data_IF_099419972454
#
_entry.id   IF_099419972454
#
_cell.length_a   1.000
_cell.length_b   1.000
_cell.length_c   1.000
_cell.angle_alpha   90.00
_cell.angle_beta   90.00
_cell.angle_gamma   90.00
#
_symmetry.space_group_name_H-M   'P 1'
#
loop_
_entity.id
_entity.type
_entity.pdbx_description
1 polymer ?
#
# COMPACT_ATOMS: atom_id res chain seq x y z
N UNK A 1 -3.81 16.79 16.40
CA UNK A 1 -2.31 16.48 17.13
C UNK A 1 -1.79 15.11 16.84
N UNK A 2 -1.16 15.25 15.55
CA UNK A 2 -0.46 13.58 14.66
C UNK A 2 1.10 13.83 15.76
N UNK A 3 1.04 13.11 16.14
CA UNK A 3 2.17 12.65 17.12
C UNK A 3 3.19 12.61 16.67
N UNK A 4 4.42 12.98 16.79
CA UNK A 4 5.66 12.74 16.93
C UNK A 4 6.63 11.68 15.83
N UNK A 5 6.14 10.92 16.54
CA UNK A 5 6.73 9.45 15.89
C UNK A 5 5.99 9.03 14.42
N UNK A 6 5.03 9.80 14.17
CA UNK A 6 3.99 9.48 13.03
C UNK A 6 4.70 9.91 12.16
N UNK A 7 4.65 11.17 12.14
CA UNK A 7 5.71 12.01 10.86
C UNK A 7 6.86 11.57 10.67
N UNK A 8 7.68 11.29 11.64
CA UNK A 8 9.13 10.36 11.25
C UNK A 8 9.08 9.06 10.45
N UNK A 9 7.98 8.17 11.01
CA UNK A 9 7.56 7.32 10.38
C UNK A 9 6.68 7.37 8.85
N UNK A 10 6.67 8.52 8.38
CA UNK A 10 5.83 9.13 7.42
C UNK A 10 6.86 9.29 6.25
N UNK A 11 7.67 10.19 6.94
CA UNK A 11 9.28 10.41 6.01
C UNK A 11 10.05 9.57 5.70
N UNK A 12 10.34 8.37 6.74
CA UNK A 12 11.06 7.04 6.32
C UNK A 12 10.30 6.81 5.31
N UNK A 13 8.82 6.35 5.52
CA UNK A 13 8.40 5.63 4.29
C UNK A 13 8.35 6.20 3.11
N UNK A 14 8.36 7.31 2.92
CA UNK A 14 8.66 8.45 1.49
C UNK A 14 9.93 8.28 1.02
N UNK A 15 10.75 8.33 2.05
CA UNK A 15 12.41 8.33 1.25
C UNK A 15 12.65 6.70 1.08
N UNK A 16 12.13 5.77 1.82
CA UNK A 16 12.19 4.08 1.22
C UNK A 16 11.41 3.78 -0.01
N UNK A 17 10.60 4.49 0.00
CA UNK A 17 9.72 4.34 -1.62
C UNK A 17 10.43 5.26 -2.46
N UNK A 18 11.03 6.34 -2.49
CA UNK A 18 12.10 7.11 -3.40
C UNK A 18 13.01 6.28 -3.70
N UNK A 19 13.64 5.60 -2.78
CA UNK A 19 14.85 4.71 -3.17
C UNK A 19 14.34 3.21 -3.74
N UNK A 20 13.13 3.18 -3.79
CA UNK A 20 12.81 1.81 -4.63
C UNK A 20 12.20 1.82 -6.61
N UNK A 21 11.76 3.84 -6.06
CA UNK A 21 11.17 3.87 -7.69
C UNK A 21 11.91 4.70 -8.10
N UNK A 22 13.44 4.58 -7.66
CA UNK A 22 14.48 5.09 -8.49
C UNK A 22 15.49 6.20 -8.24
N UNK A 23 15.16 7.03 -7.09
CA UNK A 23 15.68 8.61 -6.96
C UNK A 23 14.81 8.99 -7.85
N UNK A 24 13.72 9.28 -8.40
CA UNK A 24 13.14 10.01 -9.58
C UNK A 24 12.92 11.48 -9.20
N UNK A 25 12.39 11.63 -7.62
CA UNK A 25 11.41 12.83 -6.89
C UNK A 25 10.46 13.20 -7.28
N UNK A 26 9.71 11.86 -7.83
CA UNK A 26 8.68 12.21 -8.02
C UNK A 26 6.90 11.64 -7.13
N UNK A 27 8.01 10.85 -5.86
CA UNK A 27 6.64 10.62 -5.04
C UNK A 27 6.05 11.13 -4.14
N UNK A 28 6.45 12.39 -4.11
CA UNK A 28 5.42 13.90 -3.56
C UNK A 28 5.31 14.48 -4.44
N UNK A 29 4.14 15.80 -4.31
CA UNK A 29 3.70 16.86 -4.86
C UNK A 29 4.11 17.26 -4.61
N UNK A 30 5.33 18.20 -5.48
CA UNK A 30 6.54 18.97 -5.34
C UNK A 30 8.09 18.50 -5.02
N UNK A 31 8.29 17.07 -4.85
CA UNK A 31 9.71 16.85 -4.96
C UNK A 31 9.60 16.81 -2.78
N UNK A 32 10.82 16.02 -2.85
CA UNK A 32 11.33 15.60 -1.69
C UNK A 32 11.59 17.18 -1.05
N UNK A 33 12.18 18.00 -1.91
CA UNK A 33 12.73 18.93 -0.99
C UNK A 33 11.62 20.10 -0.49
N UNK A 34 10.21 19.60 -1.06
CA UNK A 34 9.10 20.77 -0.44
C UNK A 34 8.70 19.77 0.81
N UNK A 35 9.12 18.31 0.71
CA UNK A 35 8.63 17.63 2.23
C UNK A 35 9.60 18.17 3.25
N UNK A 36 10.91 18.07 2.87
CA UNK A 36 11.80 18.74 3.96
C UNK A 36 11.55 20.34 4.18
N UNK A 37 11.11 21.43 3.39
CA UNK A 37 10.77 22.57 4.08
C UNK A 37 9.73 22.55 4.87
N UNK A 38 8.51 21.54 4.65
CA UNK A 38 7.56 21.60 5.24
C UNK A 38 7.67 20.90 6.89
N UNK A 39 8.09 19.87 6.80
CA UNK A 39 8.79 18.72 7.92
C UNK A 39 10.22 19.98 8.81
N UNK A 40 10.69 21.16 8.15
CA UNK A 40 10.86 21.86 9.05
C UNK A 40 9.93 23.09 9.46
N UNK A 41 9.15 23.53 8.84
CA UNK A 41 8.32 24.32 9.04
C UNK A 41 7.82 24.14 10.72
N UNK A 42 7.32 22.47 10.24
CA UNK A 42 6.67 21.75 11.28
C UNK A 42 7.82 21.18 12.77
N UNK A 43 8.47 21.96 12.55
CA UNK A 43 9.68 21.79 14.12
C UNK A 43 10.54 19.86 13.95
N UNK A 44 9.82 19.22 12.75
CA UNK A 44 10.13 18.11 12.62
C UNK A 44 11.55 17.58 12.48
N UNK A 45 12.61 18.66 11.64
CA UNK A 45 13.37 18.15 10.93
C UNK A 45 14.89 18.89 12.42
N UNK A 46 14.17 19.61 13.46
CA UNK A 46 15.05 19.93 14.55
C UNK A 46 15.01 18.63 15.69
N UNK A 47 14.13 18.37 15.35
CA UNK A 47 14.26 16.21 16.18
C UNK A 47 15.12 15.44 15.54
N UNK A 48 15.34 15.81 14.58
CA UNK A 48 16.81 14.58 13.14
C UNK A 48 17.66 15.63 13.33
N UNK A 49 18.58 15.49 14.37
CA UNK A 49 19.99 16.27 14.15
C UNK A 49 20.70 16.09 13.20
N UNK A 50 20.79 14.26 13.02
CA UNK A 50 21.78 13.72 11.71
C UNK A 50 20.89 14.07 10.57
N UNK A 51 19.65 14.43 10.35
CA UNK A 51 18.96 14.51 9.50
C UNK A 51 19.08 15.91 8.46
N UNK A 52 19.06 16.78 9.89
CA UNK A 52 19.47 18.33 9.40
C UNK A 52 20.33 18.59 8.75
N UNK A 53 21.57 18.10 9.61
CA UNK A 53 22.83 18.15 8.73
C UNK A 53 23.31 17.41 7.86
N UNK A 54 22.41 16.76 7.14
CA UNK A 54 22.52 16.28 5.79
C UNK A 54 21.80 16.85 4.32
N UNK A 55 21.07 17.66 5.30
CA UNK A 55 19.94 18.21 4.50
C UNK A 55 20.72 19.81 4.07
N UNK A 56 21.59 20.08 5.45
CA UNK A 56 22.64 21.49 4.89
C UNK A 56 23.70 20.94 4.56
N UNK A 57 24.33 20.07 3.87
CA UNK A 57 25.06 19.45 2.83
C UNK A 57 24.64 19.57 1.62
N UNK A 58 23.74 19.89 1.22
CA UNK A 58 22.88 19.89 -0.09
C UNK A 58 23.23 21.32 -0.95
N UNK A 59 23.52 20.82 -2.21
CA UNK A 59 23.93 21.72 -2.82
C UNK A 59 22.58 22.90 -3.06
N UNK A 60 23.17 23.98 -3.21
CA UNK A 60 21.69 25.01 -3.36
C UNK A 60 20.25 24.80 -4.48
N UNK A 61 20.81 24.04 -5.29
CA UNK A 61 19.12 23.49 -5.76
C UNK A 61 18.74 22.25 -5.22
N UNK A 62 18.83 22.14 -4.15
CA UNK A 62 18.59 20.62 -3.35
C UNK A 62 18.63 19.44 -3.82
N UNK A 63 17.83 18.68 -3.44
CA UNK A 63 18.15 16.94 -3.39
C UNK A 63 18.04 16.38 -5.65
N UNK A 64 17.40 17.58 -5.94
CA UNK A 64 17.53 17.39 -7.64
C UNK A 64 18.59 17.60 -8.14
N UNK A 65 19.46 18.60 -7.65
CA UNK A 65 20.74 18.97 -8.61
C UNK A 65 21.78 17.54 -8.44
N UNK A 66 21.82 16.61 -6.96
CA UNK A 66 22.36 15.69 -7.14
C UNK A 66 22.47 14.50 -8.54
N UNK A 67 23.75 14.22 -8.73
CA UNK A 67 23.92 13.27 -9.67
C UNK A 67 22.99 12.05 -9.17
N UNK A 68 22.34 10.94 -10.22
CA UNK A 68 21.73 9.85 -9.66
C UNK A 68 22.54 8.75 -8.57
N UNK A 69 23.58 8.48 -8.30
CA UNK A 69 24.24 7.66 -8.11
C UNK A 69 24.70 8.18 -6.65
N UNK A 70 24.74 9.69 -6.41
CA UNK A 70 24.60 10.64 -5.40
C UNK A 70 23.38 10.41 -4.42
N UNK A 71 22.26 10.55 -4.98
CA UNK A 71 21.09 10.54 -4.61
C UNK A 71 20.91 9.34 -3.83
N UNK A 72 21.14 8.20 -4.79
CA UNK A 72 20.64 6.97 -3.92
C UNK A 72 21.75 6.91 -1.94
N UNK A 73 22.89 7.47 -2.09
CA UNK A 73 23.71 7.08 -1.23
C UNK A 73 23.07 8.67 -0.16
N UNK A 74 22.95 9.73 -0.68
CA UNK A 74 21.85 10.31 0.25
C UNK A 74 20.64 9.82 0.91
N UNK A 75 19.86 9.12 0.35
CA UNK A 75 18.60 8.60 0.40
C UNK A 75 19.08 7.46 1.95
N UNK A 76 19.95 6.69 1.44
CA UNK A 76 20.61 5.46 2.44
C UNK A 76 20.99 6.48 4.06
N UNK A 77 21.88 6.98 3.60
CA UNK A 77 22.19 7.82 4.99
C UNK A 77 21.37 8.54 5.58
N UNK A 78 20.22 9.28 4.59
CA UNK A 78 19.13 10.23 5.65
C UNK A 78 17.84 9.14 5.93
N UNK A 79 17.93 8.14 5.89
CA UNK A 79 16.73 7.05 6.30
C UNK A 79 17.51 6.26 7.46
N UNK A 80 18.59 6.50 7.64
CA UNK A 80 19.37 5.81 8.62
C UNK A 80 19.50 7.21 9.64
N UNK A 81 19.56 8.13 9.23
CA UNK A 81 19.37 9.18 10.07
C UNK A 81 18.19 9.85 11.19
N UNK A 82 17.14 9.21 10.72
CA UNK A 82 16.04 9.18 11.24
C UNK A 82 15.92 8.31 12.02
N UNK A 83 15.52 8.50 13.38
CA UNK A 83 15.44 7.93 14.61
C UNK A 83 14.66 6.51 14.45
N UNK A 84 14.99 5.47 14.71
CA UNK A 84 13.97 3.97 14.34
C UNK A 84 13.87 3.98 15.91
N UNK A 85 12.50 4.88 15.58
CA UNK A 85 11.36 3.91 16.96
C UNK A 85 10.75 2.59 16.14
N UNK A 86 11.32 1.78 17.03
CA UNK A 86 11.21 0.37 16.63
C UNK A 86 10.16 -0.21 15.79
N UNK A 87 10.20 -0.24 14.89
CA UNK A 87 9.15 -0.86 13.48
C UNK A 87 8.02 -1.22 14.54
N UNK A 88 7.04 -0.83 15.17
CA UNK A 88 5.57 -1.42 15.22
C UNK A 88 5.48 -2.18 13.83
N UNK A 89 5.31 -3.92 14.21
CA UNK A 89 5.50 -4.97 12.85
C UNK A 89 5.19 -4.20 11.69
N UNK A 90 5.72 -5.31 10.81
CA UNK A 90 5.45 -4.83 9.69
C UNK A 90 4.10 -4.86 9.16
N UNK A 91 3.84 -3.30 9.00
CA UNK A 91 1.96 -3.60 8.64
C UNK A 91 1.73 -4.74 7.17
N UNK A 92 0.93 -5.77 7.74
CA UNK A 92 0.79 -7.08 7.05
C UNK A 92 1.22 -6.19 5.37
N UNK A 93 2.36 -7.51 5.44
CA UNK A 93 2.43 -7.11 3.78
C UNK A 93 1.16 -7.96 3.34
N UNK A 94 -0.04 -7.65 2.42
CA UNK A 94 -1.02 -8.23 2.30
C UNK A 94 -0.33 -9.85 1.49
N UNK A 95 -0.49 -10.76 2.68
CA UNK A 95 0.30 -12.05 2.58
C UNK A 95 0.57 -12.47 1.28
N UNK A 96 1.82 -13.41 0.90
CA UNK A 96 2.16 -13.22 -0.35
C UNK A 96 1.57 -13.46 -0.89
N UNK A 97 1.19 -13.19 -2.33
CA UNK A 97 -0.15 -12.62 -3.36
C UNK A 97 -0.15 -14.34 -3.10
N UNK A 98 -0.78 -15.15 -2.91
CA UNK A 98 -1.03 -16.60 -2.55
C UNK A 98 -1.11 -17.47 -3.98
N UNK A 99 0.15 -18.04 -4.22
CA UNK A 99 0.38 -17.77 -5.65
C UNK A 99 -0.63 -18.64 -6.42
N UNK A 100 -1.10 -18.10 -7.15
CA UNK A 100 -2.17 -18.50 -7.60
C UNK A 100 -2.65 -19.37 -8.43
N UNK A 101 -2.61 -20.53 -7.71
CA UNK A 101 -2.62 -22.34 -7.82
C UNK A 101 -3.76 -21.98 -9.62
N UNK A 102 -2.87 -22.43 -10.81
CA UNK A 102 -3.48 -22.61 -11.88
C UNK A 102 -5.21 -22.81 -11.65
N UNK A 103 -6.23 -22.30 -11.76
CA UNK A 103 -7.56 -22.42 -11.28
C UNK A 103 -7.72 -24.11 -11.49
N UNK A 104 -7.55 -24.72 -10.54
CA UNK A 104 -8.01 -26.18 -10.87
C UNK A 104 -9.80 -25.99 -10.66
N UNK A 105 -10.30 -26.88 -11.71
CA UNK A 105 -11.40 -26.71 -12.19
C UNK A 105 -12.52 -27.10 -10.90
N UNK A 106 -13.71 -26.09 -11.21
CA UNK A 106 -14.68 -25.92 -10.07
C UNK A 106 -15.61 -27.40 -9.75
N UNK A 107 -15.16 -27.87 -8.62
CA UNK A 107 -16.02 -28.72 -8.51
C UNK A 107 -16.94 -28.75 -7.58
N UNK A 108 -18.10 -29.65 -7.56
CA UNK A 108 -20.11 -29.23 -7.32
C UNK A 108 -19.44 -29.09 -6.18
N UNK A 109 -18.57 -29.46 -4.75
CA UNK A 109 -18.31 -29.55 -3.66
C UNK A 109 -17.90 -27.79 -2.97
N UNK A 110 -17.43 -27.64 -3.98
CA UNK A 110 -16.51 -26.10 -3.86
C UNK A 110 -17.98 -25.08 -3.48
N UNK A 111 -16.94 -24.18 -2.18
CA UNK A 111 -18.35 -23.33 -2.01
C UNK A 111 -18.75 -22.01 -2.61
N UNK A 112 -19.40 -21.48 -2.96
CA UNK A 112 -20.33 -20.72 -3.50
C UNK A 112 -19.16 -19.05 -3.79
N UNK A 113 -18.51 -19.13 -3.09
CA UNK A 113 -17.30 -17.48 -2.77
C UNK A 113 -16.62 -18.09 -3.67
N UNK A 114 -16.67 -18.97 -4.08
CA UNK A 114 -15.53 -19.18 -5.60
C UNK A 114 -16.42 -18.32 -7.24
N UNK A 115 -17.53 -17.96 -6.86
CA UNK A 115 -18.23 -17.26 -8.41
C UNK A 115 -17.79 -16.33 -8.26
N UNK A 116 -17.36 -15.23 -9.22
CA UNK A 116 -16.99 -13.94 -9.06
C UNK A 116 -18.52 -12.81 -8.45
N UNK A 117 -18.46 -11.75 -7.99
CA UNK A 117 -19.05 -10.92 -7.44
C UNK A 117 -19.93 -11.84 -6.23
N UNK A 118 -19.63 -13.27 -5.39
CA UNK A 118 -20.50 -13.89 -4.69
C UNK A 118 -19.54 -13.67 -3.34
N UNK A 119 -19.49 -12.57 -2.32
CA UNK A 119 -18.72 -12.80 -1.15
C UNK A 119 -19.50 -12.07 0.33
N UNK A 120 -19.21 -12.47 1.01
CA UNK A 120 -19.53 -11.94 1.97
C UNK A 120 -21.56 -12.12 2.65
N UNK A 121 -21.73 -10.85 2.57
CA UNK A 121 -23.27 -10.45 2.84
C UNK A 121 -24.06 -11.70 1.51
N UNK A 122 -23.28 -11.61 0.47
CA UNK A 122 -24.17 -12.31 -1.16
C UNK A 122 -24.62 -13.71 -0.51
N UNK A 123 -22.98 -14.06 -0.13
CA UNK A 123 -22.79 -15.73 0.45
C UNK A 123 -23.78 -15.84 1.85
N UNK A 124 -23.80 -15.31 2.62
CA UNK A 124 -24.56 -15.58 3.22
C UNK A 124 -26.17 -15.26 3.37
N UNK A 125 -26.69 -14.97 2.37
CA UNK A 125 -27.51 -14.93 1.66
C UNK A 125 -28.40 -15.99 1.07
N UNK A 126 -27.49 -16.41 0.26
CA UNK A 126 -27.00 -17.62 -0.30
C UNK A 126 -27.34 -19.03 0.66
N UNK A 127 -26.83 -18.96 1.89
CA UNK A 127 -26.32 -19.58 2.49
C UNK A 127 -28.02 -20.07 3.15
N UNK A 128 -28.80 -18.69 3.58
CA UNK A 128 -30.18 -19.08 4.10
C UNK A 128 -30.79 -19.29 3.12
N UNK A 129 -31.03 -19.78 1.95
CA UNK A 129 -31.40 -20.52 0.76
C UNK A 129 -31.28 -21.91 0.80
N UNK A 130 -30.37 -22.39 1.47
CA UNK A 130 -29.52 -24.00 1.73
C UNK A 130 -29.05 -24.23 0.16
N UNK A 131 -27.65 -22.56 0.00
CA UNK A 131 -26.87 -23.08 -1.12
C UNK A 131 -25.91 -22.04 -0.59
N UNK A 132 -24.85 -23.67 -0.41
CA UNK A 132 -23.25 -23.27 0.06
C UNK A 132 -22.39 -23.53 -1.17
N UNK A 133 -22.72 -24.72 -1.58
CA UNK A 133 -21.90 -25.17 -2.87
C UNK A 133 -22.14 -24.64 -4.46
N UNK A 134 -21.30 -24.51 -5.02
CA UNK A 134 -21.52 -25.13 -6.08
C UNK A 134 -22.41 -26.04 -7.14
N UNK A 135 -22.87 -26.86 -6.20
CA UNK A 135 -23.89 -28.21 -6.54
C UNK A 135 -25.25 -27.66 -6.44
N UNK A 136 -25.73 -27.09 -5.14
CA UNK A 136 -26.18 -26.12 -4.74
C UNK A 136 -27.10 -25.33 -5.76
N UNK A 137 -26.01 -24.08 -5.88
CA UNK A 137 -26.07 -23.33 -6.90
C UNK A 137 -26.71 -23.72 -8.24
N UNK A 138 -26.22 -24.76 -8.71
CA UNK A 138 -26.51 -25.37 -10.15
C UNK A 138 -27.57 -26.30 -10.12
N UNK A 139 -28.24 -26.40 -9.24
CA UNK A 139 -29.61 -26.84 -8.80
C UNK A 139 -31.24 -26.21 -8.23
N UNK A 140 -30.50 -25.12 -8.19
CA UNK A 140 -30.60 -24.32 -7.46
C UNK A 140 -31.68 -23.10 -8.76
N UNK A 141 -32.91 -23.77 -9.43
CA UNK A 141 -33.50 -23.32 -10.21
C UNK A 141 -34.84 -22.15 -10.11
N UNK A 142 -34.70 -21.44 -11.01
CA UNK A 142 -35.94 -20.23 -10.48
C UNK A 142 -37.04 -21.14 -10.41
N UNK A 143 -38.32 -20.10 -9.74
CA UNK A 143 -39.56 -20.48 -9.67
C UNK A 143 -40.26 -19.90 -10.99
N UNK A 144 -39.86 -18.93 -12.07
CA UNK A 144 -40.62 -18.31 -12.63
C UNK A 144 -39.39 -17.48 -13.49
N UNK A 145 -38.95 -18.03 -15.17
CA UNK A 145 -37.79 -17.35 -15.66
C UNK A 145 -39.35 -15.91 -16.66
N UNK A 146 -38.28 -15.01 -15.91
CA UNK A 146 -38.22 -13.48 -17.17
C UNK A 146 -37.68 -13.64 -17.87
N UNK A 147 -38.54 -13.09 -19.17
CA UNK A 147 -38.67 -12.97 -20.32
C UNK A 147 -38.30 -11.24 -20.79
N UNK A 148 -36.83 -10.90 -21.53
CA UNK A 148 -36.66 -9.33 -21.53
C UNK A 148 -36.77 -9.44 -22.54
N UNK A 149 -37.50 -10.46 -23.73
CA UNK A 149 -37.00 -10.37 -25.49
C UNK A 149 -37.75 -8.91 -25.65
N UNK A 150 -39.10 -8.68 -25.04
CA UNK A 150 -39.80 -7.82 -25.58
C UNK A 150 -39.34 -6.35 -24.56
N UNK A 151 -38.52 -5.83 -24.62
CA UNK A 151 -37.98 -5.01 -24.07
C UNK A 151 -37.17 -3.71 -24.84
#
# INVERSE_FOLDING_TARGET
MTSPSAEATRLRRVLEKELSEGCRDQIVVGGLDRLFIQAAEDGHIDRAPRLKSLIDRLPGGGYRELPHGARKQWLTRAIEALPADRPPAPRKARGPAREAQPPRPADPGDSVERIQGIRGATAARLAKLGIETLGDAATYYPRRFNDFTDV
#
